data_IF_495630039116
#
_entry.id   IF_495630039116
#
_cell.length_a   1.000
_cell.length_b   1.000
_cell.length_c   1.000
_cell.angle_alpha   90.00
_cell.angle_beta   90.00
_cell.angle_gamma   90.00
#
_symmetry.space_group_name_H-M   'P 1'
#
loop_
_entity.id
_entity.type
_entity.pdbx_description
1 polymer ?
#
# COMPACT_ATOMS: atom_id res chain seq x y z
N UNK A 1 16.36 1.19 1.44
CA UNK A 1 15.63 2.36 0.92
C UNK A 1 15.47 1.63 -0.58
N UNK A 2 16.14 1.06 -1.40
CA UNK A 2 15.80 1.47 -2.88
C UNK A 2 15.18 0.30 -3.14
N UNK A 3 15.16 -0.92 -2.23
CA UNK A 3 14.83 -2.56 -2.19
C UNK A 3 13.39 -2.25 -1.77
N UNK A 4 13.10 -1.48 -1.28
CA UNK A 4 11.64 -1.59 -1.09
C UNK A 4 10.52 -0.92 -2.04
N UNK A 5 11.24 0.13 -2.66
CA UNK A 5 10.85 1.37 -3.65
C UNK A 5 10.48 0.65 -4.88
N UNK A 6 11.69 -0.31 -5.35
CA UNK A 6 11.51 -1.04 -6.53
C UNK A 6 10.61 -1.91 -6.66
N UNK A 7 10.56 -2.62 -5.73
CA UNK A 7 9.80 -3.71 -5.47
C UNK A 7 7.87 -3.39 -5.19
N UNK A 8 7.80 -2.41 -4.59
CA UNK A 8 6.80 -1.58 -4.26
C UNK A 8 5.99 -1.22 -6.17
N UNK A 9 7.06 -0.54 -6.50
CA UNK A 9 6.77 -0.02 -8.30
C UNK A 9 6.65 -1.29 -9.24
N UNK A 10 7.43 -2.27 -9.11
CA UNK A 10 7.48 -3.79 -9.89
C UNK A 10 5.98 -4.24 -10.01
N UNK A 11 5.34 -4.39 -8.42
CA UNK A 11 4.64 -4.82 -8.48
C UNK A 11 3.26 -4.10 -8.31
N UNK A 12 3.43 -3.12 -8.15
CA UNK A 12 2.10 -1.95 -8.75
C UNK A 12 2.01 -1.71 -10.08
N UNK A 13 3.42 -1.68 -10.38
CA UNK A 13 3.13 -1.65 -12.21
C UNK A 13 2.22 -2.82 -12.76
N UNK A 14 1.80 -3.94 -12.27
CA UNK A 14 1.57 -5.08 -12.94
C UNK A 14 -0.17 -5.17 -12.53
N UNK A 15 -0.20 -4.43 -11.22
CA UNK A 15 -1.83 -4.07 -11.08
C UNK A 15 -2.42 -3.08 -11.49
N UNK A 16 -1.46 -1.92 -12.14
CA UNK A 16 -2.03 -1.16 -12.47
C UNK A 16 -2.40 -0.83 -14.39
N UNK A 17 -1.54 -2.28 -14.46
CA UNK A 17 -2.35 -2.37 -16.05
C UNK A 17 -3.83 -2.80 -16.38
N UNK A 18 -4.17 -3.72 -15.50
CA UNK A 18 -5.67 -3.73 -15.52
C UNK A 18 -6.33 -1.85 -15.16
N UNK A 19 -5.88 -1.48 -13.91
CA UNK A 19 -6.48 -0.01 -13.48
C UNK A 19 -6.84 0.95 -15.01
N UNK A 20 -5.47 0.91 -15.96
CA UNK A 20 -5.36 1.37 -17.04
C UNK A 20 -6.29 0.69 -18.27
N UNK A 21 -6.33 -0.18 -18.32
CA UNK A 21 -7.62 -0.79 -19.22
C UNK A 21 -9.02 -0.35 -18.76
N UNK A 22 -9.43 -0.83 -17.84
CA UNK A 22 -10.63 -0.33 -16.92
C UNK A 22 -10.97 1.25 -17.04
N UNK A 23 -10.15 2.07 -17.00
CA UNK A 23 -9.82 3.33 -16.26
C UNK A 23 -10.46 3.95 -18.25
N UNK A 24 -9.17 3.60 -19.12
CA UNK A 24 -9.68 3.99 -20.31
C UNK A 24 -11.39 3.44 -21.03
N UNK A 25 -11.72 2.22 -20.28
CA UNK A 25 -12.82 1.53 -20.81
C UNK A 25 -14.10 2.78 -20.13
N UNK A 26 -13.81 2.74 -18.86
CA UNK A 26 -15.16 3.84 -18.20
C UNK A 26 -14.90 5.09 -19.17
N UNK A 27 -13.78 5.91 -18.94
CA UNK A 27 -13.84 6.76 -20.11
C UNK A 27 -14.30 7.03 -21.36
N UNK A 28 -13.91 5.88 -21.96
CA UNK A 28 -14.84 5.59 -23.68
C UNK A 28 -16.62 5.42 -23.27
N UNK A 29 -16.48 4.78 -22.66
CA UNK A 29 -18.32 4.93 -22.06
C UNK A 29 -18.75 6.19 -22.04
N UNK A 30 -18.45 7.05 -21.13
CA UNK A 30 -18.67 8.63 -20.75
C UNK A 30 -18.77 9.19 -22.38
N UNK A 31 -17.70 8.91 -23.25
CA UNK A 31 -17.79 9.71 -24.57
C UNK A 31 -18.97 8.75 -25.14
N UNK A 32 -19.14 7.98 -25.04
CA UNK A 32 -20.18 7.40 -26.15
C UNK A 32 -21.24 7.33 -26.00
N UNK A 33 -21.47 7.53 -24.46
CA UNK A 33 -22.97 8.11 -23.94
C UNK A 33 -22.96 9.61 -23.87
N UNK A 34 -22.20 10.08 -24.08
CA UNK A 34 -22.37 11.74 -23.95
C UNK A 34 -22.53 12.04 -25.91
N UNK A 35 -21.82 11.25 -26.55
CA UNK A 35 -21.98 11.50 -28.17
C UNK A 35 -23.07 11.13 -28.35
N UNK A 36 -23.70 10.09 -27.98
CA UNK A 36 -25.47 9.50 -28.24
C UNK A 36 -26.38 10.70 -27.91
N UNK A 37 -26.32 11.32 -26.69
CA UNK A 37 -26.71 12.99 -26.34
C UNK A 37 -26.33 14.50 -26.86
N UNK A 38 -25.61 14.38 -28.05
CA UNK A 38 -25.28 15.47 -28.55
C UNK A 38 -24.44 16.81 -27.39
N UNK A 39 -23.81 15.93 -26.37
CA UNK A 39 -23.43 17.00 -25.54
C UNK A 39 -22.27 16.64 -24.96
N UNK A 40 -21.15 16.41 -26.35
CA UNK A 40 -19.81 16.19 -25.81
C UNK A 40 -19.11 16.96 -25.48
N UNK A 41 -19.01 18.08 -25.75
CA UNK A 41 -18.14 19.21 -25.59
C UNK A 41 -19.12 20.48 -24.56
N UNK A 42 -19.48 19.78 -23.33
CA UNK A 42 -20.66 20.31 -21.98
C UNK A 42 -19.64 20.05 -20.77
N UNK A 43 -20.17 20.93 -19.93
CA UNK A 43 -19.52 20.89 -18.40
C UNK A 43 -20.38 19.94 -17.69
N UNK A 44 -21.00 18.89 -18.27
CA UNK A 44 -22.01 17.80 -17.69
C UNK A 44 -21.06 16.39 -18.07
N UNK A 45 -20.48 16.82 -19.34
CA UNK A 45 -19.20 15.49 -19.79
C UNK A 45 -17.97 15.62 -18.97
N UNK A 46 -17.66 17.31 -18.66
CA UNK A 46 -16.93 17.16 -17.91
C UNK A 46 -16.80 16.52 -16.18
N UNK A 47 -17.92 16.94 -15.95
CA UNK A 47 -18.08 16.09 -14.36
C UNK A 47 -18.03 14.78 -14.50
N UNK A 48 -19.11 14.45 -15.33
CA UNK A 48 -18.68 12.73 -15.46
C UNK A 48 -17.54 11.88 -15.61
N UNK A 49 -16.47 12.88 -16.43
CA UNK A 49 -14.92 12.62 -17.08
C UNK A 49 -14.53 12.78 -15.24
N UNK A 50 -14.64 13.82 -14.79
CA UNK A 50 -13.99 14.27 -12.92
C UNK A 50 -14.51 13.05 -12.26
N UNK A 51 -15.24 12.72 -12.21
CA UNK A 51 -16.63 11.45 -11.43
C UNK A 51 -15.33 10.13 -11.55
N UNK A 52 -15.34 9.83 -12.92
CA UNK A 52 -14.44 8.73 -13.58
C UNK A 52 -13.11 8.43 -12.83
N UNK A 53 -12.48 10.23 -13.19
CA UNK A 53 -11.18 10.54 -12.64
C UNK A 53 -10.85 10.45 -11.18
N UNK A 54 -11.95 10.67 -10.63
CA UNK A 54 -12.10 10.70 -8.72
C UNK A 54 -11.95 9.12 -8.62
N UNK A 55 -12.97 8.45 -9.20
CA UNK A 55 -12.89 6.91 -9.02
C UNK A 55 -12.03 6.09 -9.20
N UNK A 56 -10.79 6.42 -9.79
CA UNK A 56 -9.61 5.63 -10.59
C UNK A 56 -8.67 6.14 -9.93
N UNK A 57 -8.39 7.55 -8.86
CA UNK A 57 -7.53 8.30 -7.62
C UNK A 57 -7.46 7.18 -7.02
N UNK A 58 -8.83 6.87 -6.32
CA UNK A 58 -9.59 6.48 -5.25
C UNK A 58 -8.95 4.80 -5.37
N UNK A 59 -9.14 4.41 -6.49
CA UNK A 59 -8.85 2.48 -6.33
C UNK A 59 -7.78 2.53 -7.16
N UNK A 60 -6.82 3.54 -7.51
CA UNK A 60 -5.46 3.64 -7.50
C UNK A 60 -4.81 3.32 -6.42
N UNK A 61 -5.03 4.57 -4.98
CA UNK A 61 -4.86 4.18 -3.82
C UNK A 61 -4.76 3.26 -3.23
N UNK A 62 -6.35 2.34 -3.37
CA UNK A 62 -6.17 1.22 -2.66
C UNK A 62 -5.35 0.02 -3.36
N UNK A 63 -4.76 0.03 -4.53
CA UNK A 63 -4.07 -0.90 -4.92
C UNK A 63 -2.69 -0.48 -4.52
N UNK A 64 -2.09 0.76 -4.17
CA UNK A 64 -0.78 1.10 -3.57
C UNK A 64 -1.05 0.71 -2.12
N UNK A 65 -1.87 1.50 -1.13
CA UNK A 65 -2.20 0.52 -0.14
C UNK A 65 -1.74 -0.93 0.25
N UNK A 66 -2.59 -1.66 -0.52
CA UNK A 66 -2.62 -3.35 -0.06
C UNK A 66 -1.22 -3.60 -0.46
N UNK A 67 -0.60 -3.11 -1.81
CA UNK A 67 0.53 -3.89 -2.42
C UNK A 67 1.51 -3.17 -1.47
N UNK A 68 1.88 -1.90 -0.52
CA UNK A 68 2.79 -1.57 0.55
C UNK A 68 2.98 -2.32 1.64
N UNK A 69 1.06 -2.78 1.76
CA UNK A 69 1.10 -3.45 3.32
C UNK A 69 1.39 -5.22 2.90
N UNK A 70 1.46 -5.72 1.34
CA UNK A 70 1.65 -6.66 1.32
C UNK A 70 3.51 -6.79 1.29
N UNK A 71 4.17 -6.17 0.69
CA UNK A 71 5.34 -6.13 0.22
C UNK A 71 5.92 -6.14 2.00
N UNK A 72 5.75 -4.84 2.80
CA UNK A 72 5.91 -5.05 4.13
C UNK A 72 5.43 -6.12 4.76
N UNK A 73 4.41 -6.77 4.78
CA UNK A 73 4.42 -8.00 5.68
C UNK A 73 5.33 -9.25 5.13
N UNK A 74 5.83 -9.16 3.74
CA UNK A 74 6.30 -10.70 2.99
C UNK A 74 7.43 -10.04 2.95
N UNK A 75 8.09 -9.07 2.98
CA UNK A 75 9.55 -8.88 2.58
C UNK A 75 10.51 -7.95 2.96
N UNK A 76 9.85 -7.08 3.77
CA UNK A 76 10.47 -5.96 4.68
C UNK A 76 9.14 -5.65 6.09
N UNK A 77 9.45 -6.84 7.04
CA UNK A 77 8.48 -7.08 7.89
C UNK A 77 9.35 -5.94 9.04
N UNK A 78 10.47 -5.28 8.95
CA UNK A 78 10.64 -4.37 9.81
C UNK A 78 11.24 -2.90 9.35
N UNK A 79 10.19 -2.54 8.29
CA UNK A 79 10.48 -1.60 7.47
C UNK A 79 9.58 -0.44 8.32
N UNK A 80 10.49 1.10 8.51
CA UNK A 80 9.71 2.13 9.35
C UNK A 80 8.48 2.00 9.07
N UNK A 81 7.52 2.66 9.85
CA UNK A 81 5.86 2.99 9.11
C UNK A 81 6.36 4.66 8.34
N UNK A 82 7.21 5.74 8.78
CA UNK A 82 7.52 6.99 7.82
C UNK A 82 8.09 6.37 6.57
N UNK A 83 8.85 5.34 6.16
CA UNK A 83 9.20 4.75 5.10
C UNK A 83 8.25 3.84 3.96
N UNK A 84 7.04 3.57 4.53
CA UNK A 84 5.88 3.25 3.93
C UNK A 84 4.88 4.41 3.65
N UNK A 85 4.85 5.51 4.52
CA UNK A 85 3.81 6.15 3.92
C UNK A 85 4.65 7.06 2.67
N UNK A 86 6.24 7.64 3.29
CA UNK A 86 6.68 8.30 2.53
C UNK A 86 6.56 7.33 0.87
N UNK A 87 7.17 6.50 0.49
CA UNK A 87 7.15 5.57 -0.82
C UNK A 87 6.37 5.48 -1.41
N UNK A 88 5.00 4.97 -0.34
CA UNK A 88 3.32 4.84 -1.16
C UNK A 88 3.15 6.60 -1.51
N UNK A 89 3.29 7.77 -0.90
CA UNK A 89 2.94 8.65 -0.94
C UNK A 89 3.31 9.10 -2.82
N UNK A 90 5.34 8.97 -2.88
CA UNK A 90 5.50 9.02 -4.00
C UNK A 90 5.23 8.82 -5.05
N UNK A 91 4.49 7.43 -5.17
CA UNK A 91 4.30 6.30 -5.99
C UNK A 91 2.67 6.96 -6.24
N UNK A 92 1.85 7.41 -5.06
CA UNK A 92 0.74 8.06 -5.77
C UNK A 92 1.07 9.25 -6.46
N UNK A 93 1.54 10.08 -5.99
CA UNK A 93 1.74 11.17 -6.75
C UNK A 93 2.09 11.12 -8.27
N UNK A 94 3.15 9.86 -8.74
CA UNK A 94 3.19 9.29 -10.07
C UNK A 94 1.85 9.39 -10.89
N UNK A 95 1.20 8.34 -9.82
CA UNK A 95 0.38 7.58 -10.32
C UNK A 95 -1.09 8.56 -10.96
N UNK A 96 -1.04 9.85 -10.29
CA UNK A 96 -2.45 10.25 -10.22
C UNK A 96 -1.48 11.57 -11.62
N UNK A 97 -0.03 11.79 -11.62
CA UNK A 97 0.18 12.39 -13.23
C UNK A 97 -0.23 11.77 -13.97
N UNK A 98 0.10 10.11 -14.28
CA UNK A 98 -0.12 9.50 -15.11
C UNK A 98 -1.39 9.21 -15.37
N UNK A 99 -2.84 9.52 -14.61
CA UNK A 99 -4.27 10.09 -14.68
C UNK A 99 -3.95 10.83 -15.40
N UNK A 100 -4.00 11.61 -15.20
CA UNK A 100 -4.53 13.24 -15.29
C UNK A 100 -3.44 13.57 -17.07
N UNK A 101 -2.37 12.62 -17.63
CA UNK A 101 -1.78 13.10 -18.72
C UNK A 101 -2.25 12.06 -19.32
N UNK A 102 -3.29 10.61 -18.96
CA UNK A 102 -3.94 9.93 -20.29
C UNK A 102 -5.32 10.59 -20.14
N UNK A 103 -6.09 11.75 -19.31
CA UNK A 103 -7.09 12.41 -19.78
C UNK A 103 -6.44 13.61 -20.62
N UNK A 104 -5.54 14.64 -20.93
CA UNK A 104 -5.33 15.20 -21.30
C UNK A 104 -4.59 14.42 -22.38
N UNK A 105 -4.12 13.66 -23.04
CA UNK A 105 -3.43 12.83 -24.08
C UNK A 105 -4.77 12.58 -24.82
N UNK A 106 -6.19 12.12 -24.12
CA UNK A 106 -7.57 11.37 -24.67
C UNK A 106 -8.19 12.79 -24.71
N UNK A 107 -8.59 13.90 -24.15
CA UNK A 107 -8.94 14.79 -24.83
C UNK A 107 -8.74 15.36 -26.33
N UNK A 108 -6.91 15.64 -25.93
CA UNK A 108 -6.30 16.07 -27.49
C UNK A 108 -6.24 15.29 -28.48
N UNK A 109 -7.14 14.33 -28.22
CA UNK A 109 -7.36 13.26 -29.53
C UNK A 109 -8.42 13.76 -30.16
N UNK A 110 -9.43 13.43 -29.87
CA UNK A 110 -10.82 14.10 -29.78
C UNK A 110 -11.35 14.96 -30.10
N UNK A 111 -10.20 16.46 -29.43
CA UNK A 111 -11.17 17.85 -29.66
C UNK A 111 -10.20 18.91 -30.31
N UNK A 112 -10.26 19.95 -30.87
CA UNK A 112 -9.68 21.01 -31.09
C UNK A 112 -9.32 21.13 -29.77
N UNK A 113 -8.36 22.45 -29.70
CA UNK A 113 -7.35 22.95 -29.24
C UNK A 113 -8.40 23.89 -27.99
N UNK A 114 -9.59 24.17 -28.64
CA UNK A 114 -10.07 25.23 -28.02
C UNK A 114 -10.97 24.46 -27.33
N UNK A 115 -11.31 23.47 -27.29
CA UNK A 115 -13.12 23.02 -26.74
C UNK A 115 -12.41 22.02 -26.16
N UNK A 116 -10.83 21.76 -25.98
CA UNK A 116 -10.20 20.90 -25.16
C UNK A 116 -10.11 21.84 -23.67
N UNK A 117 -9.54 22.98 -23.99
CA UNK A 117 -9.38 24.15 -22.52
C UNK A 117 -10.63 24.08 -21.52
N UNK A 118 -11.65 24.41 -22.15
CA UNK A 118 -12.48 24.20 -21.27
C UNK A 118 -12.91 23.22 -20.66
N UNK A 119 -13.08 21.78 -20.95
CA UNK A 119 -13.18 20.50 -20.25
C UNK A 119 -12.01 20.35 -19.19
N UNK A 120 -10.55 20.32 -19.57
CA UNK A 120 -9.34 20.46 -18.87
C UNK A 120 -9.44 21.30 -17.54
N UNK A 121 -9.82 22.43 -17.89
CA UNK A 121 -10.04 23.48 -16.79
C UNK A 121 -11.22 22.73 -15.11
N UNK A 122 -11.87 21.90 -15.79
CA UNK A 122 -13.03 21.42 -14.96
C UNK A 122 -12.60 20.12 -14.53
N UNK A 123 -11.60 19.65 -15.08
CA UNK A 123 -11.33 18.22 -14.87
C UNK A 123 -9.83 18.08 -13.84
N UNK A 124 -8.70 19.00 -13.68
CA UNK A 124 -7.48 19.01 -13.36
C UNK A 124 -7.89 18.96 -11.66
N UNK A 125 -7.38 17.59 -11.91
CA UNK A 125 -7.12 16.72 -10.07
C UNK A 125 -6.51 17.35 -8.89
N UNK A 126 -5.12 18.56 -9.58
CA UNK A 126 -4.36 18.47 -8.82
C UNK A 126 -5.08 19.27 -7.16
N UNK A 127 -6.11 20.03 -7.49
CA UNK A 127 -6.91 20.44 -6.04
C UNK A 127 -7.10 19.70 -5.01
N UNK A 128 -7.30 17.58 -5.07
CA UNK A 128 -7.49 16.96 -4.68
C UNK A 128 -6.57 16.01 -3.78
N UNK A 129 -5.36 16.36 -4.70
CA UNK A 129 -4.29 15.35 -4.31
C UNK A 129 -3.84 15.02 -2.71
N UNK A 130 -3.58 16.22 -2.27
CA UNK A 130 -3.88 16.29 -0.63
C UNK A 130 -4.26 15.52 0.23
N UNK A 131 -5.98 15.58 -0.14
CA UNK A 131 -6.71 14.97 0.78
C UNK A 131 -6.28 13.51 0.81
N UNK A 132 -6.36 12.87 -0.63
CA UNK A 132 -6.09 11.47 -1.28
C UNK A 132 -4.90 11.15 -0.57
N UNK A 133 -3.68 11.67 -0.26
CA UNK A 133 -2.22 11.88 0.50
C UNK A 133 -2.50 11.70 2.06
N UNK A 134 -3.18 12.36 2.54
CA UNK A 134 -4.03 11.89 4.08
C UNK A 134 -4.78 11.36 4.43
N UNK A 135 -5.53 10.38 3.39
CA UNK A 135 -6.11 9.40 3.61
C UNK A 135 -5.44 7.97 3.52
N UNK A 136 -4.27 8.02 2.54
CA UNK A 136 -3.51 6.65 2.57
C UNK A 136 -2.64 6.83 3.86
N UNK A 137 -2.49 8.14 4.50
CA UNK A 137 -1.23 8.54 5.63
C UNK A 137 -2.13 7.87 6.74
N UNK A 138 -3.08 7.84 7.17
CA UNK A 138 -4.30 7.48 7.67
C UNK A 138 -4.62 5.84 7.94
N UNK A 139 -4.54 5.45 6.41
CA UNK A 139 -4.48 3.70 6.55
C UNK A 139 -3.12 3.17 6.58
N UNK A 140 -2.48 3.57 6.34
CA UNK A 140 -0.79 3.02 7.13
C UNK A 140 -0.63 3.18 8.44
N UNK A 141 -1.17 4.02 9.31
CA UNK A 141 -0.90 4.11 10.53
C UNK A 141 -2.16 3.06 11.23
N UNK A 142 -3.37 3.10 10.94
CA UNK A 142 -4.06 2.06 11.51
C UNK A 142 -3.22 0.40 10.89
N UNK A 143 -3.11 0.01 9.94
CA UNK A 143 -2.47 -0.59 9.76
C UNK A 143 -0.84 -1.09 10.99
N UNK A 144 -0.38 0.30 11.00
CA UNK A 144 0.66 -0.25 11.91
C UNK A 144 0.64 -0.28 13.57
N UNK A 145 -0.91 0.37 13.98
CA UNK A 145 -1.46 0.23 14.99
C UNK A 145 -2.06 -1.18 15.19
N UNK A 146 -2.73 -1.83 14.22
CA UNK A 146 -3.15 -3.17 14.04
C UNK A 146 -1.96 -3.92 14.08
N UNK A 147 -0.55 -3.99 13.61
CA UNK A 147 0.11 -4.49 13.54
C UNK A 147 1.56 -4.94 14.99
N UNK A 148 0.78 -3.42 15.90
CA UNK A 148 1.25 -3.52 17.19
C UNK A 148 0.78 -3.91 17.90
N UNK A 149 -0.62 -3.92 18.03
CA UNK A 149 -1.22 -4.33 18.86
C UNK A 149 -1.38 -5.93 19.04
N UNK A 150 -0.88 -6.64 17.27
CA UNK A 150 -1.07 -8.00 17.17
C UNK A 150 0.16 -8.62 17.57
N UNK A 151 1.37 -7.68 17.63
CA UNK A 151 2.70 -8.62 18.00
C UNK A 151 3.04 -7.78 19.46
N UNK A 152 1.65 -7.50 20.08
CA UNK A 152 2.36 -6.69 21.26
C UNK A 152 2.98 -5.05 21.55
N UNK A 153 2.75 -4.19 22.30
CA UNK A 153 3.19 -3.05 22.42
C UNK A 153 4.57 -2.90 22.84
N UNK A 154 4.96 -4.40 23.73
CA UNK A 154 6.75 -3.87 24.62
C UNK A 154 7.48 -4.71 23.27
N UNK A 155 8.54 -4.31 23.59
CA UNK A 155 9.89 -5.83 23.37
C UNK A 155 9.72 -6.56 23.44
N UNK A 156 9.44 -6.75 24.94
CA UNK A 156 8.81 -8.18 26.11
C UNK A 156 7.79 -9.05 24.98
N UNK A 157 6.62 -8.49 24.74
CA UNK A 157 5.59 -9.17 23.67
C UNK A 157 6.37 -9.32 22.72
N UNK A 158 6.76 -8.97 21.79
CA UNK A 158 7.22 -9.05 20.72
C UNK A 158 8.33 -10.31 20.67
N UNK A 159 9.05 -10.63 21.33
CA UNK A 159 9.77 -11.70 22.31
C UNK A 159 9.24 -12.46 21.88
N UNK A 160 7.87 -12.55 23.46
CA UNK A 160 7.26 -13.73 23.62
C UNK A 160 6.30 -14.33 22.59
N UNK A 161 5.50 -13.17 21.76
CA UNK A 161 4.98 -13.53 20.30
C UNK A 161 6.03 -14.59 19.58
N UNK A 162 6.86 -13.63 19.15
CA UNK A 162 7.58 -14.13 18.41
C UNK A 162 8.22 -15.95 18.81
N UNK A 163 8.16 -16.26 19.80
CA UNK A 163 8.02 -17.58 20.71
C UNK A 163 7.24 -18.26 20.21
N UNK A 164 5.58 -17.85 20.33
CA UNK A 164 4.80 -18.30 20.24
C UNK A 164 4.47 -19.06 19.05
N UNK A 165 5.01 -17.92 18.57
CA UNK A 165 4.58 -18.08 16.52
C UNK A 165 5.29 -18.88 16.23
N UNK A 166 6.52 -19.35 16.84
CA UNK A 166 7.23 -20.34 16.64
C UNK A 166 7.76 -21.37 17.39
N UNK A 167 7.19 -22.59 16.88
CA UNK A 167 7.20 -23.97 17.74
C UNK A 167 8.60 -24.19 17.47
N UNK A 168 9.09 -24.46 16.63
CA UNK A 168 10.66 -24.59 16.66
C UNK A 168 11.33 -24.56 17.89
N UNK A 169 11.25 -22.78 17.70
CA UNK A 169 11.96 -22.12 18.75
C UNK A 169 11.98 -22.46 20.60
N UNK A 170 10.51 -22.73 20.42
CA UNK A 170 10.00 -23.03 21.63
C UNK A 170 10.51 -24.09 22.07
N UNK A 171 10.53 -25.06 21.05
CA UNK A 171 10.89 -26.65 21.50
C UNK A 171 12.65 -26.17 21.88
N UNK A 172 13.31 -25.68 20.78
CA UNK A 172 14.98 -25.84 21.06
C UNK A 172 14.91 -24.77 22.79
N UNK A 173 14.51 -24.10 22.99
CA UNK A 173 14.27 -23.24 24.20
C UNK A 173 14.32 -24.07 25.12
N UNK A 174 13.22 -24.85 25.34
CA UNK A 174 12.87 -26.17 26.18
C UNK A 174 13.51 -27.40 26.32
N UNK A 175 14.10 -28.04 25.01
CA UNK A 175 15.47 -28.96 25.12
C UNK A 175 16.85 -28.40 25.57
N UNK A 176 17.25 -26.77 25.22
CA UNK A 176 18.00 -26.29 26.12
C UNK A 176 18.17 -26.25 27.85
N UNK A 177 17.17 -25.77 28.18
CA UNK A 177 16.53 -25.48 29.69
C UNK A 177 16.44 -26.60 30.33
N UNK A 178 16.24 -27.87 29.78
CA UNK A 178 16.42 -29.28 30.00
C UNK A 178 17.86 -29.77 30.01
N UNK A 179 18.24 -29.42 29.46
CA UNK A 179 20.18 -29.79 29.35
C UNK A 179 20.95 -28.90 30.50
N UNK A 180 20.74 -27.94 30.74
CA UNK A 180 21.30 -26.90 31.88
C UNK A 180 20.83 -27.57 33.21
N UNK A 181 19.92 -27.88 33.32
CA UNK A 181 19.07 -28.68 34.78
C UNK A 181 19.33 -29.75 34.70
N UNK A 182 20.00 -30.75 33.28
CA UNK A 182 20.06 -31.63 34.15
C UNK A 182 21.83 -31.54 34.89
N UNK A 183 22.26 -30.42 33.41
CA UNK A 183 23.91 -30.59 33.65
C UNK A 183 24.35 -30.37 35.53
N UNK A 184 23.65 -28.76 35.61
CA UNK A 184 23.12 -28.54 37.22
C UNK A 184 23.19 -29.69 38.48
N UNK A 185 22.06 -30.41 37.72
CA UNK A 185 21.69 -31.19 38.85
C UNK A 185 23.13 -32.67 38.79
N UNK A 186 23.57 -32.73 38.07
CA UNK A 186 24.98 -33.62 38.01
C UNK A 186 25.54 -33.16 38.85
N UNK A 187 26.50 -31.75 38.52
CA UNK A 187 27.16 -30.94 39.37
C UNK A 187 26.87 -31.03 40.77
N UNK A 188 25.62 -30.69 41.18
CA UNK A 188 24.82 -31.11 42.12
C UNK A 188 25.29 -31.99 43.24
N UNK A 189 24.77 -33.44 42.51
CA UNK A 189 25.06 -34.45 42.90
C UNK A 189 26.89 -34.68 43.05
N UNK A 190 27.37 -34.90 42.28
CA UNK A 190 28.75 -34.75 42.77
C UNK A 190 29.32 -34.09 43.91
N UNK A 191 28.79 -32.72 44.03
CA UNK A 191 29.45 -32.15 45.12
C UNK A 191 28.85 -32.81 46.37
N UNK A 192 27.46 -33.36 46.50
CA UNK A 192 26.72 -34.09 47.02
C UNK A 192 27.92 -35.33 47.71
N UNK A 193 28.41 -36.25 46.65
CA UNK A 193 29.19 -37.07 47.23
C UNK A 193 30.20 -37.05 47.40
N UNK A 194 30.98 -36.27 47.58
CA UNK A 194 32.07 -35.93 47.79
C UNK A 194 32.34 -35.19 49.20
N UNK A 195 30.77 -34.44 49.89
CA UNK A 195 31.17 -34.32 51.27
C UNK A 195 30.77 -35.20 52.26
N UNK A 196 29.97 -36.72 52.02
CA UNK A 196 29.97 -37.26 52.48
C UNK A 196 30.61 -39.24 52.43
#
# INVERSE_FOLDING_TARGET
MLKFSEKLNEIAKIRFQERDYLFQRSMQNVFEEMESRGMIVSDATACKIRDVVACETVQSTNVILQTAKEIHSLYFPRLSEDILKTESAILLKKRVSEIDNAVVSKLNKMFDETANARLLETIRLQKGIGAIESELFIEVDKYFTELNEKTGKTLKDRIITAFNNNPLIVIASIVIAVIIFLSAFVVALRNLKWKG
#
